data_IF_322798824889
#
_entry.id   IF_322798824889
#
_cell.length_a   1.000
_cell.length_b   1.000
_cell.length_c   1.000
_cell.angle_alpha   90.00
_cell.angle_beta   90.00
_cell.angle_gamma   90.00
#
_symmetry.space_group_name_H-M   'P 1'
#
loop_
_entity.id
_entity.type
_entity.pdbx_description
1 polymer ?
#
# COMPACT_ATOMS: atom_id res chain seq x y z
N UNK A 1 1.04 9.05 -20.96
CA UNK A 1 1.90 8.43 -19.94
C UNK A 1 0.77 7.24 -19.22
N UNK A 2 1.87 6.18 -18.95
CA UNK A 2 1.25 4.99 -18.91
C UNK A 2 -0.17 4.54 -17.73
N UNK A 3 -0.87 4.16 -17.48
CA UNK A 3 -1.70 4.13 -16.83
C UNK A 3 -1.81 2.81 -15.74
N UNK A 4 -1.58 2.44 -14.57
CA UNK A 4 -1.95 1.64 -13.86
C UNK A 4 -2.87 0.06 -14.34
N UNK A 5 -2.96 -0.68 -14.57
CA UNK A 5 -3.67 -1.88 -15.07
C UNK A 5 -3.94 -2.71 -13.87
N UNK A 6 -5.50 -2.64 -13.33
CA UNK A 6 -5.54 -3.23 -12.36
C UNK A 6 -6.75 -4.21 -12.64
N UNK A 7 -6.75 -5.70 -12.67
CA UNK A 7 -7.30 -6.67 -12.68
C UNK A 7 -9.10 -6.65 -12.34
N UNK A 8 -9.93 -6.02 -13.51
CA UNK A 8 -11.36 -6.43 -12.98
C UNK A 8 -11.62 -8.59 -13.31
N UNK A 9 -11.66 -8.70 -12.24
CA UNK A 9 -11.80 -10.30 -12.68
C UNK A 9 -13.47 -10.72 -12.39
N UNK A 10 -14.20 -10.19 -12.62
CA UNK A 10 -15.67 -10.25 -12.76
C UNK A 10 -15.76 -10.29 -14.34
N UNK A 11 -15.01 -9.20 -15.20
CA UNK A 11 -14.87 -9.00 -16.21
C UNK A 11 -13.89 -9.63 -17.22
N UNK A 12 -13.16 -10.43 -16.55
CA UNK A 12 -12.10 -10.73 -17.51
C UNK A 12 -11.32 -9.97 -18.11
N UNK A 13 -11.21 -8.65 -17.58
CA UNK A 13 -10.26 -7.50 -18.08
C UNK A 13 -9.53 -6.91 -17.22
N UNK A 14 -8.30 -5.85 -17.68
CA UNK A 14 -7.51 -5.38 -17.18
C UNK A 14 -8.38 -3.57 -17.46
N UNK A 15 -8.62 -3.15 -16.40
CA UNK A 15 -9.00 -2.04 -16.22
C UNK A 15 -8.04 -0.38 -16.25
N UNK A 16 -7.62 0.33 -17.21
CA UNK A 16 -7.08 1.47 -16.97
C UNK A 16 -7.06 2.32 -16.05
N UNK A 17 -6.20 2.67 -14.55
CA UNK A 17 -6.27 3.63 -13.74
C UNK A 17 -5.31 4.60 -13.82
N UNK A 18 -5.71 5.71 -13.79
CA UNK A 18 -4.47 7.36 -14.04
C UNK A 18 -5.21 7.97 -12.55
N UNK A 19 -4.55 7.56 -11.31
CA UNK A 19 -4.96 8.52 -10.17
C UNK A 19 -4.21 9.68 -10.26
N UNK A 20 -4.58 11.16 -9.83
CA UNK A 20 -4.06 12.24 -9.83
C UNK A 20 -2.70 11.48 -8.37
N UNK A 21 -1.76 12.03 -8.69
CA UNK A 21 -0.26 11.71 -7.82
C UNK A 21 0.41 10.66 -7.89
N UNK A 22 -0.35 9.85 -8.36
CA UNK A 22 0.24 8.29 -8.28
C UNK A 22 0.88 7.99 -10.15
N UNK A 23 2.18 7.80 -9.72
CA UNK A 23 3.00 7.74 -11.14
C UNK A 23 4.07 6.45 -10.50
N UNK A 24 3.49 5.49 -10.88
CA UNK A 24 4.97 4.00 -10.67
C UNK A 24 5.98 4.41 -11.33
N UNK A 25 6.91 4.58 -10.72
CA UNK A 25 8.06 4.44 -11.07
C UNK A 25 9.03 2.88 -10.41
N UNK A 26 10.52 3.40 -11.20
CA UNK A 26 11.75 2.48 -10.18
C UNK A 26 11.54 2.70 -8.51
N UNK A 27 11.10 4.17 -8.01
CA UNK A 27 11.11 4.35 -6.91
C UNK A 27 9.36 3.44 -5.87
N UNK A 28 8.99 2.88 -6.69
CA UNK A 28 7.39 2.12 -6.43
C UNK A 28 7.47 0.57 -5.97
N UNK A 29 6.96 0.07 -5.08
CA UNK A 29 7.31 -0.98 -4.77
C UNK A 29 5.52 -1.28 -4.58
N UNK A 30 4.69 -2.04 -5.70
CA UNK A 30 3.49 -2.67 -5.19
C UNK A 30 3.45 -4.01 -3.81
N UNK A 31 2.79 -4.10 -3.38
CA UNK A 31 2.82 -5.21 -2.00
C UNK A 31 1.15 -6.35 -2.21
N UNK A 32 0.40 -5.51 -2.38
CA UNK A 32 -0.65 -5.82 -2.22
C UNK A 32 -1.99 -5.48 -2.85
N UNK A 33 -3.31 -6.34 -3.47
CA UNK A 33 -4.48 -5.46 -3.94
C UNK A 33 -5.60 -6.03 -3.68
N UNK A 34 -6.30 -5.73 -2.77
CA UNK A 34 -7.68 -6.61 -2.65
C UNK A 34 -8.90 -6.94 -3.45
N UNK A 35 -8.43 -6.50 -4.51
CA UNK A 35 -9.85 -5.53 -5.43
C UNK A 35 -10.41 -4.25 -5.00
N UNK A 36 -10.05 -3.91 -3.66
CA UNK A 36 -10.71 -2.47 -3.76
C UNK A 36 -9.48 -1.30 -2.99
N UNK A 37 -8.58 -1.70 -2.99
CA UNK A 37 -7.08 -1.08 -2.68
C UNK A 37 -5.95 -1.93 -2.73
N UNK A 38 -5.50 -0.81 -3.25
CA UNK A 38 -3.66 -0.90 -3.98
C UNK A 38 -2.32 -0.72 -2.77
N UNK A 39 -1.91 -1.43 -2.03
CA UNK A 39 -1.32 -1.38 -0.95
C UNK A 39 0.75 -0.96 -2.20
N UNK A 40 1.39 0.08 -1.80
CA UNK A 40 2.48 0.09 -2.18
C UNK A 40 3.44 1.14 -1.14
N UNK A 41 4.87 0.81 -1.42
CA UNK A 41 5.51 1.73 -0.93
C UNK A 41 6.30 2.95 -1.90
N UNK A 42 6.34 3.87 -1.81
CA UNK A 42 7.53 5.02 -2.13
C UNK A 42 8.47 5.06 -1.69
N UNK A 43 10.00 4.93 -2.01
CA UNK A 43 11.29 5.33 -1.76
C UNK A 43 11.50 6.74 -2.64
N UNK A 44 11.24 7.78 -1.16
CA UNK A 44 12.06 8.97 -1.50
C UNK A 44 12.91 9.33 -1.13
N UNK A 45 13.88 10.86 -1.64
CA UNK A 45 15.28 11.02 -1.31
C UNK A 45 15.14 11.35 0.68
N UNK A 46 16.46 11.21 0.66
CA UNK A 46 16.79 11.06 2.25
C UNK A 46 16.57 9.52 2.76
N UNK A 47 16.44 8.66 2.09
CA UNK A 47 16.13 6.99 2.56
C UNK A 47 14.70 7.09 3.69
N UNK A 48 13.87 8.12 2.87
CA UNK A 48 12.39 8.24 3.20
C UNK A 48 11.57 7.07 2.40
N UNK A 49 10.90 6.08 3.53
CA UNK A 49 9.80 4.95 3.00
C UNK A 49 8.74 5.36 2.89
N UNK A 50 7.84 5.48 2.47
CA UNK A 50 6.21 5.73 2.85
C UNK A 50 5.30 4.65 1.79
N UNK A 51 4.67 3.81 2.99
CA UNK A 51 3.86 3.29 2.59
C UNK A 51 2.64 3.80 2.49
N UNK A 52 1.83 3.69 1.16
CA UNK A 52 0.21 4.06 0.75
C UNK A 52 -0.69 3.49 0.18
N UNK A 53 -1.78 3.56 0.51
CA UNK A 53 -2.90 3.05 -0.07
C UNK A 53 -3.83 3.64 -1.06
N UNK A 54 -3.99 3.41 -2.04
CA UNK A 54 -4.81 3.60 -3.48
C UNK A 54 -5.75 2.74 -3.07
N UNK A 55 -7.39 3.51 -3.06
CA UNK A 55 -8.43 3.04 -2.98
C UNK A 55 -9.01 3.48 -4.40
N UNK A 56 -9.57 2.28 -4.95
CA UNK A 56 -9.65 2.34 -6.76
C UNK A 56 -11.18 2.80 -6.74
N UNK A 57 -12.29 2.84 -6.02
CA UNK A 57 -13.17 3.65 -6.52
C UNK A 57 -13.42 5.12 -5.87
N UNK A 58 -13.38 5.54 -4.92
CA UNK A 58 -12.53 6.88 -4.85
C UNK A 58 -11.63 7.53 -5.55
N UNK A 59 -10.63 6.87 -5.93
CA UNK A 59 -9.81 7.17 -6.52
C UNK A 59 -8.53 8.36 -5.88
N UNK A 60 -8.82 7.42 -4.27
CA UNK A 60 -7.80 8.66 -3.30
C UNK A 60 -6.15 7.86 -3.31
N UNK A 61 -5.03 8.47 -3.04
CA UNK A 61 -3.78 7.77 -2.05
C UNK A 61 -3.83 8.36 -0.77
N UNK A 62 -3.45 7.80 0.36
CA UNK A 62 -3.34 8.12 1.68
C UNK A 62 -2.08 7.47 1.55
N UNK A 63 -1.74 8.43 2.78
CA UNK A 63 -0.04 7.68 3.96
C UNK A 63 -0.47 6.90 4.26
N UNK A 64 -0.10 5.73 5.12
CA UNK A 64 -0.41 4.83 6.32
C UNK A 64 0.94 5.29 7.26
N UNK A 65 2.13 5.00 6.84
CA UNK A 65 3.37 4.95 7.63
C UNK A 65 4.18 5.69 6.84
N UNK A 66 5.86 5.91 7.53
CA UNK A 66 6.74 6.56 7.22
C UNK A 66 7.64 5.89 8.29
N UNK A 67 8.62 5.85 7.30
CA UNK A 67 10.31 4.87 8.03
C UNK A 67 11.10 5.89 7.09
N UNK A 68 12.16 6.02 7.96
CA UNK A 68 13.24 7.15 7.60
C UNK A 68 14.83 5.87 8.09
N UNK A 69 15.90 6.32 7.73
CA UNK A 69 16.66 5.19 7.90
C UNK A 69 17.71 4.55 8.95
N UNK A 70 16.46 5.13 9.97
CA UNK A 70 17.17 4.87 11.45
C UNK A 70 15.64 3.23 11.29
N UNK A 71 14.99 3.62 10.57
CA UNK A 71 13.71 2.15 10.95
C UNK A 71 14.69 1.02 10.22
N UNK A 72 14.50 -0.55 10.73
CA UNK A 72 14.62 -1.51 10.11
C UNK A 72 13.49 -1.50 8.95
N UNK A 73 14.22 -2.13 7.67
CA UNK A 73 14.11 -2.71 6.39
C UNK A 73 12.24 -3.62 6.54
N UNK A 74 11.17 -2.40 5.70
CA UNK A 74 9.91 -3.29 5.72
C UNK A 74 10.09 -3.95 4.20
N UNK A 75 10.29 -5.62 4.88
CA UNK A 75 10.44 -6.59 3.48
C UNK A 75 9.21 -6.87 2.65
N UNK A 76 7.83 -6.94 3.71
CA UNK A 76 6.62 -7.48 2.74
C UNK A 76 5.58 -6.72 3.89
N UNK A 77 4.36 -6.34 3.07
CA UNK A 77 3.35 -5.74 3.18
C UNK A 77 2.10 -6.36 2.93
N UNK A 78 1.01 -6.85 3.97
CA UNK A 78 -0.45 -7.87 3.32
C UNK A 78 -1.67 -6.76 3.78
N UNK A 79 -2.38 -6.44 3.21
CA UNK A 79 -3.85 -6.28 3.81
C UNK A 79 -4.51 -7.36 4.47
N UNK A 80 -5.17 -6.86 5.49
CA UNK A 80 -6.11 -7.81 6.23
C UNK A 80 -6.80 -7.39 6.51
N UNK A 81 -8.24 -7.68 6.90
CA UNK A 81 -9.68 -6.96 7.29
C UNK A 81 -9.67 -7.80 9.08
N UNK A 82 -10.28 -6.78 9.81
CA UNK A 82 -10.93 -7.22 11.34
C UNK A 82 -11.98 -7.51 11.24
N UNK A 83 -12.57 -8.40 12.51
CA UNK A 83 -13.59 -8.73 12.63
C UNK A 83 -14.76 -8.01 12.22
N UNK A 84 -14.40 -6.61 13.05
CA UNK A 84 -15.39 -5.94 12.03
C UNK A 84 -15.40 -4.49 10.93
N UNK A 85 -14.43 -5.63 9.76
CA UNK A 85 -14.32 -5.18 9.01
C UNK A 85 -13.19 -4.14 8.29
N UNK A 86 -12.43 -3.68 9.30
CA UNK A 86 -11.86 -2.65 9.48
C UNK A 86 -10.46 -2.83 8.81
N UNK A 87 -10.02 -1.83 7.86
CA UNK A 87 -9.07 -2.43 7.38
C UNK A 87 -7.42 -2.38 8.21
N UNK A 88 -6.78 -3.54 8.40
CA UNK A 88 -5.27 -3.68 8.77
C UNK A 88 -4.13 -3.84 7.59
N UNK A 89 -3.15 -3.13 8.46
CA UNK A 89 -1.47 -3.77 7.25
C UNK A 89 -0.75 -4.69 8.23
N UNK A 90 -0.46 -5.14 7.65
CA UNK A 90 0.37 -6.51 8.03
C UNK A 90 1.28 -6.70 7.89
N UNK A 91 3.00 -6.39 8.37
CA UNK A 91 3.72 -5.98 7.81
C UNK A 91 5.37 -6.57 8.31
N UNK A 92 6.03 -6.98 8.10
CA UNK A 92 7.50 -7.57 8.47
C UNK A 92 8.69 -6.84 7.81
N UNK A 93 8.93 -6.15 9.66
CA UNK A 93 10.49 -5.46 9.23
C UNK A 93 11.41 -5.77 10.64
N UNK A 94 12.75 -5.43 9.87
CA UNK A 94 13.73 -5.97 10.22
C UNK A 94 13.79 -7.51 9.72
N UNK A 95 13.10 -8.10 8.85
CA UNK A 95 12.84 -9.61 8.49
C UNK A 95 12.75 -10.74 9.08
N UNK A 96 12.46 -10.04 10.24
CA UNK A 96 11.67 -11.41 11.46
C UNK A 96 10.36 -10.80 12.50
N UNK A 97 9.97 -9.56 12.50
CA UNK A 97 9.52 -9.06 13.43
C UNK A 97 8.19 -8.55 12.08
N UNK A 98 6.98 -9.50 12.65
CA UNK A 98 5.32 -9.24 12.31
C UNK A 98 4.53 -7.89 13.33
N UNK A 99 4.74 -6.84 12.30
CA UNK A 99 4.16 -5.72 12.97
C UNK A 99 2.88 -5.68 12.41
N UNK A 100 1.61 -5.34 12.84
CA UNK A 100 0.27 -4.98 12.98
C UNK A 100 -0.43 -3.43 12.71
N UNK A 101 -0.92 -2.76 12.04
CA UNK A 101 -0.89 -1.12 11.75
C UNK A 101 -2.59 -1.32 11.71
N UNK A 102 -3.82 -0.71 12.44
CA UNK A 102 -4.93 -0.69 12.09
C UNK A 102 -4.97 0.57 11.11
N UNK A 103 -5.29 0.99 10.04
CA UNK A 103 -5.43 1.90 9.25
C UNK A 103 -6.00 2.90 9.64
N UNK A 104 -7.28 2.71 9.76
CA UNK A 104 -8.75 3.59 10.76
C UNK A 104 -7.99 4.18 11.91
N UNK A 105 -8.09 3.41 12.65
CA UNK A 105 -7.67 3.83 13.85
C UNK A 105 -6.03 4.68 14.08
N UNK A 106 -5.61 4.43 13.16
CA UNK A 106 -3.87 5.19 13.23
C UNK A 106 -3.19 4.63 14.44
N UNK A 107 -3.27 3.38 14.71
CA UNK A 107 -2.86 2.97 15.35
C UNK A 107 -1.83 1.58 15.04
N UNK A 108 -0.70 1.11 16.39
CA UNK A 108 -0.24 -0.38 16.13
C UNK A 108 -1.00 -1.15 17.08
N UNK A 109 -1.41 -2.10 16.98
CA UNK A 109 -1.27 -3.39 17.98
C UNK A 109 -0.72 -4.51 18.58
#
# INVERSE_FOLDING_TARGET
MAPINISDLENDMLVPHNPPGLNFSQQHVPFDFDGEHLIYMEYRPNNVRQIFIYTVTSQTVSEVLRFTKADPIVSHVKLTRNENNSLKLVYVQGGRQIKTYDVEAKKHQ
#
